data_IF_011585654454
#
_entry.id   IF_011585654454
#
_cell.length_a   1.000
_cell.length_b   1.000
_cell.length_c   1.000
_cell.angle_alpha   90.00
_cell.angle_beta   90.00
_cell.angle_gamma   90.00
#
_symmetry.space_group_name_H-M   'P 1'
#
loop_
_entity.id
_entity.type
_entity.pdbx_description
1 polymer ?
#
# COMPACT_ATOMS: atom_id res chain seq x y z
N UNK A 1 6.79 30.53 -3.86
CA UNK A 1 6.76 29.69 -2.82
C UNK A 1 5.86 28.14 -3.43
N UNK A 2 6.41 27.26 -2.75
CA UNK A 2 6.15 25.78 -3.89
C UNK A 2 5.41 25.04 -2.62
N UNK A 3 4.02 25.34 -2.98
CA UNK A 3 2.53 24.52 -2.22
C UNK A 3 2.56 23.44 -2.79
N UNK A 4 2.72 21.72 -2.11
CA UNK A 4 1.93 21.03 -2.20
C UNK A 4 0.92 20.23 -1.40
N UNK A 5 0.12 19.81 -2.37
CA UNK A 5 -0.92 19.31 -1.63
C UNK A 5 -1.40 17.98 -2.34
N UNK A 6 -1.52 16.68 -0.86
CA UNK A 6 -1.88 15.50 -1.38
C UNK A 6 -3.26 15.25 -0.81
N UNK A 7 -4.52 14.56 -1.93
CA UNK A 7 -5.86 13.95 -1.50
C UNK A 7 -5.68 12.68 -1.43
N UNK A 8 -6.25 12.01 -0.78
CA UNK A 8 -6.26 10.11 -0.46
C UNK A 8 -7.66 9.95 -0.15
N UNK A 9 -7.98 8.32 -0.16
CA UNK A 9 -8.91 7.93 0.40
C UNK A 9 -8.50 7.56 2.00
N UNK A 10 -9.28 8.48 2.83
CA UNK A 10 -8.56 8.81 4.12
C UNK A 10 -9.10 7.34 4.72
N UNK A 11 -9.66 6.43 4.37
CA UNK A 11 -10.22 5.04 5.33
C UNK A 11 -9.32 4.46 5.07
N UNK A 12 -7.82 4.53 3.89
CA UNK A 12 -6.93 3.63 3.69
C UNK A 12 -5.45 4.24 3.81
N UNK A 13 -5.33 5.56 3.41
CA UNK A 13 -4.01 6.38 3.39
C UNK A 13 -4.54 7.67 3.74
N UNK A 14 -4.88 8.58 5.16
CA UNK A 14 -5.40 9.41 5.32
C UNK A 14 -3.81 10.25 5.28
N UNK A 15 -4.21 11.88 4.39
CA UNK A 15 -3.59 12.63 4.19
C UNK A 15 -2.52 13.17 4.90
N UNK A 16 -2.36 13.08 6.36
CA UNK A 16 -1.63 13.03 7.56
C UNK A 16 -0.72 11.75 7.72
N UNK A 17 -1.07 10.92 7.10
CA UNK A 17 0.17 9.63 6.88
C UNK A 17 1.43 10.13 5.40
N UNK A 18 0.98 11.01 4.52
CA UNK A 18 1.21 11.12 4.07
C UNK A 18 2.74 12.70 4.08
N UNK A 19 3.76 12.39 4.20
CA UNK A 19 4.98 13.01 4.02
C UNK A 19 5.64 13.17 3.23
N UNK A 20 5.88 14.67 3.04
CA UNK A 20 6.35 15.08 1.89
C UNK A 20 8.14 15.66 2.03
N UNK A 21 8.76 14.71 1.81
CA UNK A 21 10.31 15.35 2.26
C UNK A 21 11.52 15.73 1.31
N UNK A 22 12.65 16.82 1.11
CA UNK A 22 13.59 16.90 0.28
C UNK A 22 13.59 18.17 -0.20
N UNK A 23 14.14 18.90 -1.37
CA UNK A 23 14.24 20.32 -1.96
C UNK A 23 13.61 20.27 -2.97
N UNK A 24 13.66 21.59 -3.69
CA UNK A 24 13.04 22.17 -4.92
C UNK A 24 13.11 21.47 -5.69
N UNK A 25 14.19 20.19 -6.19
CA UNK A 25 14.61 20.02 -7.54
C UNK A 25 14.26 17.99 -7.19
N UNK A 26 14.36 17.31 -5.86
CA UNK A 26 13.85 16.40 -5.57
C UNK A 26 13.56 16.19 -4.11
N UNK A 27 11.82 15.63 -4.68
CA UNK A 27 10.94 15.35 -3.50
C UNK A 27 10.84 14.31 -3.31
N UNK A 28 10.88 13.78 -1.99
CA UNK A 28 10.60 11.78 -1.54
C UNK A 28 9.14 11.88 -1.03
N UNK A 29 8.25 11.13 -0.95
CA UNK A 29 7.15 11.14 -0.46
C UNK A 29 7.23 9.58 -0.03
N UNK A 30 7.08 9.94 1.05
CA UNK A 30 6.82 8.63 2.34
C UNK A 30 5.17 8.59 3.09
N UNK A 31 4.48 7.69 2.18
CA UNK A 31 2.92 7.20 2.43
C UNK A 31 3.10 5.79 3.84
N UNK A 32 2.24 5.98 4.60
CA UNK A 32 1.83 5.03 5.22
C UNK A 32 0.50 4.72 5.02
N UNK A 33 0.18 3.39 4.53
CA UNK A 33 -1.58 2.87 4.70
C UNK A 33 -1.83 2.91 6.44
N UNK A 34 -2.96 2.75 7.18
CA UNK A 34 -3.33 2.33 8.10
C UNK A 34 -3.70 0.96 7.69
N UNK A 35 -2.61 0.31 9.42
CA UNK A 35 -2.80 -0.71 9.55
C UNK A 35 -3.64 -1.96 9.28
N UNK A 36 -3.58 -3.17 8.79
CA UNK A 36 -4.52 -4.11 8.46
C UNK A 36 -5.61 -3.92 7.89
N UNK A 37 -5.41 -2.73 6.96
CA UNK A 37 -6.09 -1.87 5.46
C UNK A 37 -5.58 -2.66 4.18
N UNK A 38 -6.36 -2.78 3.12
CA UNK A 38 -6.72 -3.26 2.17
C UNK A 38 -7.53 -2.19 1.12
N UNK A 39 -6.84 -2.53 -0.13
CA UNK A 39 -7.56 -2.01 -1.20
C UNK A 39 -6.85 -0.62 -1.88
N UNK A 40 -7.62 -0.15 -2.89
CA UNK A 40 -6.54 0.91 -3.63
C UNK A 40 -7.07 2.42 -3.12
N UNK A 41 -6.05 3.10 -2.87
CA UNK A 41 -5.97 4.76 -2.91
C UNK A 41 -5.30 5.72 -4.24
N UNK A 42 -6.39 6.60 -4.35
CA UNK A 42 -5.62 7.20 -5.77
C UNK A 42 -4.90 8.84 -5.11
N UNK A 43 -3.70 8.79 -5.37
CA UNK A 43 -3.46 10.21 -4.83
C UNK A 43 -2.98 11.27 -5.82
N UNK A 44 -3.19 12.35 -5.25
CA UNK A 44 -3.47 13.40 -5.88
C UNK A 44 -2.68 14.60 -5.74
N UNK A 45 -1.54 14.50 -6.41
CA UNK A 45 -0.16 15.80 -6.19
C UNK A 45 -0.74 17.08 -6.64
N UNK A 46 -0.50 18.19 -6.00
CA UNK A 46 -0.46 19.02 -6.71
C UNK A 46 0.00 20.39 -6.09
N UNK A 47 1.41 20.73 -6.76
CA UNK A 47 2.44 21.61 -7.26
C UNK A 47 1.91 22.56 -7.39
N UNK A 48 2.32 24.01 -6.72
CA UNK A 48 2.02 25.19 -7.33
C UNK A 48 3.08 25.84 -7.14
N UNK A 49 3.27 26.93 -8.22
CA UNK A 49 4.83 28.03 -7.88
C UNK A 49 4.15 29.59 -7.16
N UNK A 50 2.70 29.59 -7.41
CA UNK A 50 1.88 31.21 -6.63
C UNK A 50 1.74 31.61 -7.88
N UNK A 51 1.92 30.66 -9.24
CA UNK A 51 0.89 31.45 -10.38
C UNK A 51 0.22 30.60 -11.06
N UNK A 52 0.81 29.63 -11.67
CA UNK A 52 0.59 28.13 -11.90
C UNK A 52 -0.02 27.12 -11.01
N UNK A 53 -0.66 26.42 -11.15
CA UNK A 53 -0.68 24.79 -10.79
C UNK A 53 -0.69 23.73 -12.11
N UNK A 54 -0.08 22.82 -11.28
CA UNK A 54 -0.07 21.29 -11.91
C UNK A 54 0.01 20.16 -11.09
N UNK A 55 -1.11 19.26 -11.30
CA UNK A 55 -1.53 18.05 -10.99
C UNK A 55 -0.63 16.58 -11.28
N UNK A 56 -0.68 15.75 -10.61
CA UNK A 56 -0.59 14.52 -10.99
C UNK A 56 -1.22 13.54 -10.21
N UNK A 57 -1.82 12.24 -10.67
CA UNK A 57 -2.50 11.22 -10.12
C UNK A 57 -1.96 9.91 -10.01
N UNK A 58 -1.80 9.16 -9.00
CA UNK A 58 -1.11 7.54 -9.48
C UNK A 58 -2.21 7.11 -8.38
N UNK A 59 -2.21 5.37 -8.09
CA UNK A 59 -2.42 4.36 -7.81
C UNK A 59 -1.65 3.66 -6.85
N UNK A 60 -2.10 3.64 -5.30
CA UNK A 60 -1.89 3.14 -4.40
C UNK A 60 -2.62 2.03 -4.05
N UNK A 61 -2.14 0.51 -4.84
CA UNK A 61 -2.40 -0.54 -4.31
C UNK A 61 -1.87 -1.33 -2.72
N UNK A 62 -3.11 -1.56 -2.02
CA UNK A 62 -2.76 -2.05 -0.51
C UNK A 62 -3.20 -3.45 -0.64
N UNK A 63 -2.13 -4.53 -0.19
CA UNK A 63 -2.55 -6.08 -0.52
C UNK A 63 -2.78 -6.49 0.69
N UNK A 64 -3.41 -7.74 0.77
CA UNK A 64 -3.33 -8.28 2.59
C UNK A 64 -2.46 -9.05 2.16
N UNK A 65 -1.79 -9.78 3.74
CA UNK A 65 -0.64 -10.32 3.68
C UNK A 65 -1.32 -11.73 3.37
N UNK A 66 -0.27 -12.76 3.04
CA UNK A 66 -0.80 -14.29 2.71
C UNK A 66 -1.06 -14.74 3.99
N UNK A 67 -2.24 -15.53 4.20
CA UNK A 67 -2.49 -16.42 5.24
C UNK A 67 -2.27 -17.58 4.67
N UNK A 68 -1.87 -18.91 5.54
CA UNK A 68 -1.62 -20.62 5.73
C UNK A 68 -2.48 -20.62 6.46
N UNK A 69 -3.53 -21.45 5.85
CA UNK A 69 -4.86 -22.26 6.21
C UNK A 69 -3.76 -23.09 7.37
N UNK A 70 -5.14 -23.81 8.29
CA UNK A 70 -4.62 -24.53 9.07
C UNK A 70 -3.93 -26.58 8.66
N UNK A 71 -3.08 -26.67 9.37
CA UNK A 71 -2.32 -27.77 8.30
C UNK A 71 -2.53 -28.89 9.60
N UNK A 72 -3.09 -29.41 9.55
CA UNK A 72 -4.04 -30.74 10.42
C UNK A 72 -2.97 -31.86 10.50
N UNK A 73 -2.81 -32.92 11.34
CA UNK A 73 -1.72 -33.62 11.79
C UNK A 73 -2.16 -34.89 10.35
N UNK A 74 -1.03 -34.88 10.09
CA UNK A 74 -1.04 -36.11 8.92
C UNK A 74 -0.77 -37.39 9.65
N UNK A 75 -1.18 -38.68 8.79
CA UNK A 75 -0.73 -40.05 9.23
C UNK A 75 -0.54 -41.03 7.87
N UNK A 76 0.05 -42.11 7.69
CA UNK A 76 0.64 -42.61 7.11
C UNK A 76 0.76 -43.97 7.69
N UNK A 77 0.26 -44.95 6.85
CA UNK A 77 1.10 -46.39 7.11
C UNK A 77 2.34 -46.24 6.21
N UNK A 78 2.95 -47.16 7.08
CA UNK A 78 4.46 -47.68 6.22
C UNK A 78 4.06 -48.17 5.19
N UNK A 79 5.39 -47.56 4.38
CA UNK A 79 5.33 -47.60 2.70
C UNK A 79 4.09 -47.39 1.66
N UNK A 80 3.16 -46.17 2.61
CA UNK A 80 2.15 -45.52 1.51
C UNK A 80 3.00 -43.96 1.71
N UNK A 81 2.59 -43.74 0.17
CA UNK A 81 2.79 -41.90 -0.20
C UNK A 81 1.57 -41.39 0.21
N UNK A 82 2.25 -40.22 0.77
CA UNK A 82 1.23 -38.98 1.63
C UNK A 82 1.21 -38.14 -0.11
N UNK A 83 0.68 -38.07 -0.53
CA UNK A 83 0.07 -36.69 -2.04
C UNK A 83 -0.01 -35.63 -1.06
N UNK A 84 0.54 -34.63 -1.86
CA UNK A 84 1.28 -32.94 -1.64
C UNK A 84 -0.32 -32.46 0.04
N UNK A 85 0.04 -31.79 0.91
CA UNK A 85 -0.99 -30.93 1.00
C UNK A 85 -1.45 -29.39 0.86
N UNK A 86 -2.55 -29.72 0.06
CA UNK A 86 -3.11 -28.30 -0.20
C UNK A 86 -3.07 -27.58 0.32
N UNK A 87 -2.47 -26.24 0.51
CA UNK A 87 -2.46 -24.90 0.69
C UNK A 87 -3.48 -23.83 0.08
N UNK A 88 -4.53 -23.32 0.74
CA UNK A 88 -4.94 -21.92 0.51
C UNK A 88 -5.05 -21.24 1.63
#
# INVERSE_FOLDING_TARGET
MVCLRTQSLASLIPDSNILISGTTTNRTLEITPVNNQTGESYITLTISDGNATFSRSFTVTVNSAPTISTIQNQTTDEDTIIEGISLT
#
